data_IF_316743759944
#
_entry.id   IF_316743759944
#
_cell.length_a   1.000
_cell.length_b   1.000
_cell.length_c   1.000
_cell.angle_alpha   90.00
_cell.angle_beta   90.00
_cell.angle_gamma   90.00
#
_symmetry.space_group_name_H-M   'P 1'
#
loop_
_entity.id
_entity.type
_entity.pdbx_description
1 polymer ?
#
# COMPACT_ATOMS: atom_id res chain seq x y z
N UNK A 1 -18.35 -22.43 5.99
CA UNK A 1 -17.62 -22.18 5.75
C UNK A 1 -17.01 -21.36 4.70
N UNK A 2 -17.69 -20.97 3.58
CA UNK A 2 -17.47 -19.87 2.67
C UNK A 2 -17.16 -18.53 3.24
N UNK A 3 -17.83 -18.11 4.06
CA UNK A 3 -18.25 -17.05 4.48
C UNK A 3 -16.94 -16.55 5.27
N UNK A 4 -15.97 -17.70 6.10
CA UNK A 4 -15.38 -17.49 7.33
C UNK A 4 -13.75 -17.10 6.24
N UNK A 5 -13.35 -17.71 5.19
CA UNK A 5 -12.22 -17.95 4.04
C UNK A 5 -12.56 -16.66 3.13
N UNK A 6 -13.36 -15.93 2.93
CA UNK A 6 -13.74 -14.74 2.30
C UNK A 6 -13.11 -13.36 3.54
N UNK A 7 -14.05 -13.77 4.64
CA UNK A 7 -12.96 -12.67 5.54
C UNK A 7 -11.63 -12.71 6.07
N UNK A 8 -11.28 -14.13 6.20
CA UNK A 8 -9.88 -14.41 6.07
C UNK A 8 -9.28 -13.71 5.37
N UNK A 9 -9.36 -13.82 4.08
CA UNK A 9 -8.86 -12.89 2.65
C UNK A 9 -8.54 -11.58 3.26
N UNK A 10 -9.59 -10.84 3.78
CA UNK A 10 -9.99 -9.86 3.54
C UNK A 10 -9.27 -8.87 4.70
N UNK A 11 -9.71 -9.32 6.04
CA UNK A 11 -8.46 -9.30 7.33
C UNK A 11 -7.62 -9.61 7.68
N UNK A 12 -6.29 -10.61 6.48
CA UNK A 12 -5.01 -11.08 6.50
C UNK A 12 -4.21 -9.97 6.71
N UNK A 13 -4.07 -8.73 6.51
CA UNK A 13 -3.68 -7.24 6.64
C UNK A 13 -3.64 -6.89 7.85
N UNK A 14 -5.07 -6.53 8.83
CA UNK A 14 -5.53 -6.25 10.16
C UNK A 14 -5.35 -7.51 10.79
N UNK A 15 -5.43 -8.67 10.85
CA UNK A 15 -4.91 -9.28 11.36
C UNK A 15 -3.46 -9.53 11.84
N UNK A 16 -2.64 -9.45 10.74
CA UNK A 16 -1.25 -9.51 11.19
C UNK A 16 -0.98 -8.09 11.83
N UNK A 17 -1.30 -6.79 11.58
CA UNK A 17 -0.83 -5.58 12.51
C UNK A 17 -1.49 -6.02 14.00
N UNK A 18 -2.43 -6.88 14.72
CA UNK A 18 -2.93 -6.72 15.56
C UNK A 18 -2.03 -7.77 16.59
N UNK A 19 -1.70 -9.11 15.21
CA UNK A 19 -0.27 -10.00 15.84
C UNK A 19 0.37 -9.22 16.25
N UNK A 20 1.32 -8.42 15.58
CA UNK A 20 2.12 -7.84 15.79
C UNK A 20 2.53 -7.19 17.06
N UNK A 21 1.15 -6.03 17.17
CA UNK A 21 1.27 -5.48 18.46
C UNK A 21 1.14 -6.02 19.60
N UNK A 22 0.18 -7.33 19.17
CA UNK A 22 -0.21 -8.10 21.01
C UNK A 22 1.23 -8.95 21.41
N UNK A 23 2.15 -8.83 20.33
CA UNK A 23 3.47 -10.14 20.52
C UNK A 23 4.60 -8.92 20.16
N UNK A 24 4.99 -7.70 20.56
CA UNK A 24 5.61 -7.38 19.98
C UNK A 24 6.79 -7.39 20.57
N UNK A 25 6.53 -7.10 22.28
CA UNK A 25 7.64 -7.79 23.17
C UNK A 25 8.51 -9.03 23.13
N UNK A 26 8.03 -10.14 22.22
CA UNK A 26 8.63 -11.06 21.72
C UNK A 26 9.46 -10.98 20.62
N UNK A 27 8.52 -10.43 19.79
CA UNK A 27 9.29 -9.67 19.16
C UNK A 27 10.41 -9.19 18.79
N UNK A 28 10.39 -8.22 19.71
CA UNK A 28 11.07 -7.25 19.67
C UNK A 28 12.47 -8.19 20.32
N UNK A 29 12.25 -9.06 21.28
CA UNK A 29 13.83 -9.95 22.19
C UNK A 29 14.06 -10.45 21.23
N UNK A 30 13.36 -11.51 20.10
CA UNK A 30 13.97 -12.19 19.25
C UNK A 30 14.40 -11.68 17.83
N UNK A 31 13.51 -10.63 17.20
CA UNK A 31 13.92 -10.72 16.18
C UNK A 31 14.67 -9.32 15.70
N UNK A 32 14.78 -8.41 16.74
CA UNK A 32 16.14 -6.85 16.56
C UNK A 32 17.03 -7.03 15.89
N UNK A 33 17.21 -6.65 14.79
CA UNK A 33 18.66 -6.44 14.39
C UNK A 33 19.56 -5.60 14.89
N UNK A 34 19.18 -4.34 15.40
CA UNK A 34 20.13 -3.30 15.95
C UNK A 34 20.16 -3.41 17.91
N UNK A 35 19.67 -4.55 18.30
CA UNK A 35 19.93 -4.71 19.77
C UNK A 35 21.13 -3.97 20.47
N UNK A 36 22.06 -3.50 19.50
CA UNK A 36 23.52 -2.86 20.08
C UNK A 36 23.27 -1.84 20.08
N UNK A 37 22.17 -1.14 19.11
CA UNK A 37 21.81 0.22 19.14
C UNK A 37 20.76 0.67 19.24
N UNK A 38 20.18 0.71 21.15
CA UNK A 38 18.37 1.21 21.21
C UNK A 38 17.96 2.65 20.26
N UNK A 39 19.21 3.47 20.12
CA UNK A 39 18.81 5.01 19.93
C UNK A 39 17.81 4.77 18.40
N UNK A 40 18.02 3.97 17.69
CA UNK A 40 17.45 3.32 16.92
C UNK A 40 16.00 3.14 16.94
N UNK A 41 15.55 2.63 17.91
CA UNK A 41 14.15 2.22 17.88
C UNK A 41 13.57 1.22 16.79
N UNK A 42 14.25 0.29 16.78
CA UNK A 42 13.63 -1.34 16.34
C UNK A 42 12.44 -1.59 16.58
N UNK A 43 11.94 -1.74 17.96
CA UNK A 43 10.66 -1.82 18.10
C UNK A 43 9.78 -3.30 17.65
N UNK A 44 10.65 -4.22 16.81
CA UNK A 44 10.04 -5.11 16.52
C UNK A 44 9.90 -4.57 14.68
N UNK A 45 9.87 -3.43 14.01
CA UNK A 45 9.34 -2.69 12.79
C UNK A 45 10.02 -2.70 11.69
N UNK A 46 11.21 -3.09 12.00
CA UNK A 46 12.48 -4.01 10.85
C UNK A 46 11.47 -5.65 10.46
N UNK A 47 11.09 -6.08 11.56
CA UNK A 47 10.78 -7.66 11.11
C UNK A 47 9.18 -7.44 10.73
N UNK A 48 8.26 -6.60 11.16
CA UNK A 48 7.19 -6.03 10.89
C UNK A 48 6.94 -5.41 9.30
N UNK A 49 7.91 -4.88 8.67
CA UNK A 49 8.08 -4.03 7.60
C UNK A 49 8.37 -4.72 6.31
N UNK A 50 9.48 -6.08 6.77
CA UNK A 50 9.71 -7.36 5.82
C UNK A 50 8.51 -7.96 6.06
N UNK A 51 7.49 -8.74 6.49
CA UNK A 51 6.60 -9.45 6.93
C UNK A 51 5.81 -8.49 5.70
N UNK A 52 5.38 -7.41 5.97
CA UNK A 52 4.07 -6.45 5.02
C UNK A 52 4.60 -6.56 3.45
N UNK A 53 5.74 -6.42 3.26
CA UNK A 53 6.56 -6.48 1.62
C UNK A 53 6.16 -8.04 1.54
N UNK A 54 6.60 -9.33 2.09
CA UNK A 54 6.33 -10.38 1.74
C UNK A 54 4.80 -10.84 1.37
N UNK A 55 3.44 -9.93 2.33
CA UNK A 55 2.60 -10.57 2.06
C UNK A 55 2.18 -9.59 0.83
N UNK A 56 3.22 -8.28 0.48
CA UNK A 56 2.31 -7.56 -0.56
C UNK A 56 2.90 -7.79 -2.14
N UNK A 57 3.80 -8.82 -1.89
CA UNK A 57 4.49 -9.55 -3.09
C UNK A 57 3.69 -11.03 -3.04
N UNK A 58 3.45 -11.52 -2.31
CA UNK A 58 2.10 -12.84 -2.64
C UNK A 58 1.03 -12.51 -3.35
N UNK A 59 0.25 -11.00 -2.72
CA UNK A 59 -0.98 -10.45 -3.12
C UNK A 59 -0.46 -10.36 -4.40
N UNK A 60 0.22 -9.22 -5.04
CA UNK A 60 0.67 -9.32 -6.34
C UNK A 60 0.86 -10.09 -7.08
N UNK A 61 1.63 -11.52 -6.63
CA UNK A 61 1.55 -12.37 -7.49
C UNK A 61 0.64 -13.14 -7.93
N UNK A 62 -0.49 -13.31 -6.71
CA UNK A 62 -1.37 -14.04 -6.94
C UNK A 62 -2.94 -13.27 -7.97
N UNK A 63 -2.46 -11.89 -7.71
CA UNK A 63 -3.21 -10.90 -8.36
C UNK A 63 -3.30 -10.90 -10.12
N UNK A 64 -2.42 -11.46 -10.76
CA UNK A 64 -2.01 -12.29 -12.16
C UNK A 64 -3.35 -12.41 -12.87
N UNK A 65 -3.83 -13.35 -12.40
CA UNK A 65 -4.49 -13.89 -13.31
C UNK A 65 -6.52 -13.11 -13.13
N UNK A 66 -6.49 -12.33 -12.08
CA UNK A 66 -7.44 -11.16 -12.10
C UNK A 66 -7.62 -10.08 -12.11
N UNK A 67 -6.18 -9.17 -12.42
CA UNK A 67 -5.69 -8.12 -13.05
C UNK A 67 -5.24 -7.78 -14.02
N UNK A 68 -5.20 -9.34 -14.81
CA UNK A 68 -5.29 -9.16 -16.19
C UNK A 68 -6.44 -9.50 -17.08
N UNK A 69 -7.39 -10.05 -16.19
CA UNK A 69 -8.94 -10.33 -16.38
C UNK A 69 -9.45 -8.84 -16.15
N UNK A 70 -9.03 -8.37 -15.62
CA UNK A 70 -9.79 -6.79 -15.18
C UNK A 70 -8.94 -5.81 -15.80
N UNK A 71 -8.06 -5.62 -16.66
CA UNK A 71 -7.48 -5.36 -17.92
C UNK A 71 -7.82 -5.55 -19.34
N UNK A 72 -8.19 -6.71 -19.34
CA UNK A 72 -8.80 -7.30 -20.54
C UNK A 72 -10.54 -7.01 -20.41
N UNK A 73 -11.06 -6.38 -19.24
CA UNK A 73 -12.53 -5.88 -19.33
C UNK A 73 -12.17 -4.33 -19.70
N UNK A 74 -11.18 -3.92 -19.61
CA UNK A 74 -10.98 -2.29 -20.10
C UNK A 74 -11.68 -2.75 -21.30
N UNK A 75 -12.37 -3.26 -22.08
CA UNK A 75 -12.68 -3.22 -23.36
C UNK A 75 -13.89 -2.04 -23.58
N UNK A 76 -13.89 -1.29 -24.48
CA UNK A 76 -14.51 0.17 -24.58
C UNK A 76 -15.83 0.53 -23.62
N UNK A 77 -16.29 1.35 -23.16
CA UNK A 77 -17.35 1.62 -22.75
C UNK A 77 -18.01 2.56 -24.48
N UNK A 78 -18.26 1.84 -25.14
CA UNK A 78 -19.17 1.85 -26.79
C UNK A 78 -19.39 3.39 -26.40
N UNK A 79 -19.16 3.84 -27.56
CA UNK A 79 -20.22 5.18 -28.58
C UNK A 79 -20.18 6.12 -27.50
N UNK A 80 -19.51 6.52 -26.38
CA UNK A 80 -19.63 7.94 -26.05
C UNK A 80 -18.60 8.79 -27.15
N UNK A 81 -18.91 9.24 -28.23
CA UNK A 81 -18.63 10.61 -29.10
C UNK A 81 -18.68 11.77 -28.43
N UNK A 82 -17.61 12.43 -28.06
CA UNK A 82 -17.53 13.55 -27.23
C UNK A 82 -17.92 14.35 -28.82
N UNK A 83 -18.96 15.05 -29.03
CA UNK A 83 -19.54 15.99 -30.04
C UNK A 83 -18.54 17.61 -29.29
N UNK A 84 -17.68 17.99 -30.30
CA UNK A 84 -16.98 19.32 -30.03
C UNK A 84 -17.80 20.30 -30.50
N UNK A 85 -18.22 20.61 -29.02
CA UNK A 85 -19.09 21.85 -28.75
C UNK A 85 -18.15 22.78 -29.26
N UNK A 86 -17.85 23.83 -29.93
CA UNK A 86 -16.96 25.15 -30.23
C UNK A 86 -16.86 25.62 -28.80
N UNK A 87 -15.88 25.43 -27.96
CA UNK A 87 -15.77 26.05 -26.74
C UNK A 87 -14.91 27.49 -27.06
N UNK A 88 -15.60 28.95 -26.95
CA UNK A 88 -14.75 29.85 -26.94
C UNK A 88 -14.17 29.89 -25.85
N UNK A 89 -12.62 30.36 -26.45
CA UNK A 89 -11.36 29.90 -25.79
C UNK A 89 -11.41 30.98 -24.85
N UNK A 90 -12.25 31.26 -23.37
CA UNK A 90 -12.20 31.75 -22.24
C UNK A 90 -10.30 31.65 -22.11
N UNK A 91 -10.05 32.68 -22.08
CA UNK A 91 -8.39 32.67 -21.96
C UNK A 91 -8.03 31.59 -20.53
N UNK A 92 -7.39 30.45 -20.67
CA UNK A 92 -7.10 29.74 -19.85
C UNK A 92 -6.16 30.78 -18.69
N UNK A 93 -6.53 30.83 -17.28
CA UNK A 93 -6.18 30.87 -16.27
C UNK A 93 -4.38 30.00 -16.15
N UNK A 94 -3.60 31.04 -16.29
CA UNK A 94 -2.14 30.15 -15.72
C UNK A 94 -2.45 29.32 -15.20
N UNK A 95 -2.22 28.18 -14.86
CA UNK A 95 -2.23 27.26 -13.88
C UNK A 95 -1.02 27.08 -13.55
N UNK A 96 -1.01 27.11 -12.24
CA UNK A 96 0.98 26.88 -11.92
C UNK A 96 1.82 25.76 -12.21
N UNK A 97 2.56 25.71 -12.60
CA UNK A 97 3.37 24.75 -13.09
C UNK A 97 3.19 23.48 -11.40
N UNK A 98 2.75 22.08 -12.53
CA UNK A 98 3.26 21.17 -11.26
C UNK A 98 4.49 21.32 -10.76
N UNK A 99 4.66 21.33 -9.35
CA UNK A 99 5.77 21.01 -8.69
C UNK A 99 6.06 19.43 -8.36
N UNK A 100 7.26 18.57 -9.53
CA UNK A 100 6.75 16.60 -8.83
C UNK A 100 7.30 17.04 -7.74
N UNK A 101 6.74 17.21 -6.46
CA UNK A 101 7.59 16.79 -4.78
C UNK A 101 6.75 16.95 -4.00
N UNK A 102 5.26 17.65 -3.84
CA UNK A 102 4.31 17.22 -3.07
C UNK A 102 3.05 16.31 -2.72
N UNK A 103 3.49 15.36 -3.83
CA UNK A 103 2.44 13.88 -2.86
C UNK A 103 3.16 13.46 -1.69
N UNK A 104 2.33 13.93 -0.93
CA UNK A 104 2.72 12.89 0.80
C UNK A 104 1.63 12.37 0.67
N UNK A 105 1.97 11.11 0.14
CA UNK A 105 0.95 9.70 0.99
C UNK A 105 0.82 9.81 2.27
N UNK A 106 -0.21 9.33 2.85
CA UNK A 106 -0.19 9.65 3.97
C UNK A 106 1.00 8.61 4.80
N UNK A 107 1.67 9.40 5.53
CA UNK A 107 2.15 8.57 6.19
C UNK A 107 1.65 7.84 7.39
N UNK A 108 1.38 6.53 7.19
CA UNK A 108 1.55 5.65 8.21
C UNK A 108 2.53 5.32 8.85
N UNK A 109 2.87 6.34 9.88
CA UNK A 109 4.12 6.32 10.70
C UNK A 109 4.18 4.68 11.37
N UNK A 110 3.28 4.06 11.34
CA UNK A 110 3.46 2.26 11.68
C UNK A 110 4.35 1.34 10.44
N UNK A 111 4.54 1.62 9.70
CA UNK A 111 4.71 1.36 8.17
C UNK A 111 6.33 1.61 7.76
N UNK A 112 6.88 2.80 8.56
CA UNK A 112 8.08 3.15 8.14
C UNK A 112 8.90 2.59 9.09
N UNK A 113 9.67 1.89 8.67
CA UNK A 113 11.25 1.50 9.52
C UNK A 113 12.18 2.52 9.71
N UNK A 114 13.04 2.58 10.99
CA UNK A 114 13.85 2.79 11.43
C UNK A 114 14.45 2.75 10.56
N UNK A 115 15.84 4.00 10.44
CA UNK A 115 16.98 3.90 9.41
C UNK A 115 18.28 3.14 10.02
N UNK A 116 18.40 1.76 9.07
CA UNK A 116 19.06 0.50 9.93
C UNK A 116 18.82 -0.60 9.82
N UNK A 117 16.85 -0.72 9.48
CA UNK A 117 16.81 -1.64 8.79
C UNK A 117 17.18 -1.82 7.55
#
# INVERSE_FOLDING_TARGET
MLVALVLLQTFSRELLVVDFTFNQATITARFCVNKARPQLHCDGKCYFAKKLKQQEERESKSAGPLKERLEMLAAPFGNWQPQPTPLLVREAPRYARLVPGSYAAPRRALLQPPAGC
#
